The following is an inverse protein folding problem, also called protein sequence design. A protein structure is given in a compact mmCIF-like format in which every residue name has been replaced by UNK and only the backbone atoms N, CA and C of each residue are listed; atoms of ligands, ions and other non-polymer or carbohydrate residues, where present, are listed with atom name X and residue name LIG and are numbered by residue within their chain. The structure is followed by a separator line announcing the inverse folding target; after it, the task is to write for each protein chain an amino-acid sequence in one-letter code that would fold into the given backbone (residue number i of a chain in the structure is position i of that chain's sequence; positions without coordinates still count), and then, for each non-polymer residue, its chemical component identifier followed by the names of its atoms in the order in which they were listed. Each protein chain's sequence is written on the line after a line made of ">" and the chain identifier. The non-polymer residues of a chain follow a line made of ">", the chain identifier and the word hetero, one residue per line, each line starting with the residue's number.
data_IF_711277059241
#
_entry.id   IF_711277059241
#
_cell.length_a   1.000
_cell.length_b   1.000
_cell.length_c   1.000
_cell.angle_alpha   90.00
_cell.angle_beta   90.00
_cell.angle_gamma   90.00
#
_symmetry.space_group_name_H-M   'P 1'
#
loop_
_entity.id
_entity.type
_entity.pdbx_description
1 polymer ?
#
# COMPACT_ATOMS: atom_id res chain seq x y z
N UNK A 1 6.39 -11.05 5.15
CA UNK A 1 4.95 -11.46 4.91
C UNK A 1 4.03 -10.07 4.43
N UNK A 2 3.93 -9.25 5.74
CA UNK A 2 3.11 -8.35 5.56
C UNK A 2 3.82 -6.86 4.55
N UNK A 3 4.96 -7.10 4.23
CA UNK A 3 5.32 -6.07 3.23
C UNK A 3 5.37 -6.45 1.52
N UNK A 4 5.04 -7.72 1.67
CA UNK A 4 4.83 -8.81 0.23
C UNK A 4 3.46 -8.27 -0.30
N UNK A 5 2.30 -8.59 1.19
CA UNK A 5 1.20 -8.49 0.86
C UNK A 5 0.61 -7.06 0.50
N UNK A 6 1.63 -6.30 1.18
CA UNK A 6 1.47 -4.76 0.56
C UNK A 6 1.69 -4.70 -0.64
N UNK A 7 2.57 -5.19 -1.29
CA UNK A 7 3.04 -4.85 -3.29
C UNK A 7 1.68 -5.51 -3.58
N UNK A 8 1.31 -6.84 -3.53
CA UNK A 8 0.67 -7.32 -4.18
C UNK A 8 -0.84 -6.59 -3.67
N UNK A 9 -0.87 -5.41 -2.44
CA UNK A 9 -2.43 -4.80 -2.80
C UNK A 9 -2.41 -3.53 -3.78
N UNK A 10 -1.25 -3.34 -4.09
CA UNK A 10 -1.05 -2.08 -5.19
C UNK A 10 -2.77 -1.78 -5.97
N UNK A 11 -3.26 -2.91 -6.84
CA UNK A 11 -4.18 -3.34 -7.67
C UNK A 11 -5.37 -2.87 -7.12
N UNK A 12 -5.47 -3.15 -5.41
CA UNK A 12 -6.81 -3.30 -4.74
C UNK A 12 -6.45 -1.97 -3.78
N UNK A 13 -5.95 -1.33 -3.49
CA UNK A 13 -5.60 0.29 -3.05
C UNK A 13 -6.40 1.26 -4.32
N UNK A 14 -6.31 0.92 -5.98
CA UNK A 14 -6.95 1.50 -6.78
C UNK A 14 -8.46 1.37 -6.93
N UNK A 15 -8.85 0.13 -6.64
CA UNK A 15 -10.06 -0.30 -7.24
C UNK A 15 -10.74 0.07 -5.94
N UNK A 16 -10.67 -0.02 -4.63
CA UNK A 16 -11.59 0.33 -3.24
C UNK A 16 -11.59 1.68 -3.46
N UNK A 17 -11.13 2.87 -4.09
CA UNK A 17 -11.20 3.96 -4.72
C UNK A 17 -11.95 4.07 -6.05
N UNK A 18 -12.62 3.25 -7.18
CA UNK A 18 -12.72 3.32 -7.91
C UNK A 18 -12.02 3.86 -9.05
N UNK A 19 -10.83 3.80 -8.94
CA UNK A 19 -9.73 4.34 -9.44
C UNK A 19 -9.09 3.33 -10.65
N UNK A 20 -8.62 3.57 -12.02
CA UNK A 20 -8.10 2.56 -12.97
C UNK A 20 -6.80 2.56 -12.37
N UNK A 21 -6.46 1.00 -12.34
CA UNK A 21 -5.27 0.57 -11.48
C UNK A 21 -4.37 1.21 -13.12
N UNK A 22 -3.16 1.64 -12.66
CA UNK A 22 -2.15 1.99 -13.42
C UNK A 22 -1.43 0.51 -14.33
N UNK A 23 -1.39 0.48 -15.62
CA UNK A 23 -0.63 -0.57 -16.08
C UNK A 23 1.21 -0.58 -16.40
N UNK A 24 1.50 0.46 -15.43
CA UNK A 24 2.71 0.78 -15.49
C UNK A 24 3.27 0.28 -14.24
N UNK A 25 4.11 -1.06 -14.62
CA UNK A 25 5.19 -1.46 -13.19
C UNK A 25 5.10 -0.42 -12.13
N UNK A 26 5.40 -1.13 -10.83
CA UNK A 26 6.14 -0.13 -9.61
C UNK A 26 6.99 -1.05 -8.99
N UNK A 27 8.08 -0.53 -9.47
CA UNK A 27 9.13 -1.37 -8.42
C UNK A 27 9.28 -1.33 -6.90
N UNK A 28 9.82 -1.89 -6.19
CA UNK A 28 9.64 -1.59 -4.44
C UNK A 28 11.18 -1.99 -4.18
N UNK A 29 11.75 -1.21 -3.52
CA UNK A 29 13.16 -1.59 -2.99
C UNK A 29 13.18 -1.26 -1.39
N UNK A 30 12.53 -2.19 -0.88
CA UNK A 30 13.01 -1.79 0.23
C UNK A 30 14.03 -2.88 1.52
N UNK A 31 14.45 -1.89 2.79
CA UNK A 31 15.74 -3.09 3.50
C UNK A 31 15.07 -3.59 4.84
N UNK A 32 14.86 -4.83 4.75
CA UNK A 32 14.38 -5.59 5.85
C UNK A 32 14.87 -4.95 7.45
N UNK A 33 14.35 -5.60 8.95
CA UNK A 33 14.69 -5.02 9.77
C UNK A 33 16.36 -5.81 10.44
N UNK A 34 16.71 -6.78 8.98
CA UNK A 34 17.92 -7.46 9.81
C UNK A 34 19.18 -6.46 8.72
N UNK A 35 18.64 -5.36 7.96
CA UNK A 35 19.33 -4.85 6.49
C UNK A 35 19.57 -5.68 5.57
N UNK A 36 19.04 -6.50 4.99
CA UNK A 36 18.61 -7.59 3.98
C UNK A 36 17.68 -6.34 2.93
N UNK A 37 18.11 -6.37 1.88
CA UNK A 37 17.54 -5.66 1.10
C UNK A 37 16.35 -6.64 0.11
N UNK A 38 15.26 -6.50 0.27
CA UNK A 38 14.11 -6.27 -0.71
C UNK A 38 13.51 -6.21 -1.56
N UNK A 39 13.28 -6.58 -3.16
CA UNK A 39 12.82 -5.75 -4.26
C UNK A 39 12.01 -6.74 -4.97
N UNK A 40 11.13 -5.66 -5.42
CA UNK A 40 10.13 -6.73 -6.02
C UNK A 40 9.74 -5.73 -7.50
N UNK A 41 8.90 -5.99 -8.51
CA UNK A 41 8.95 -5.32 -9.30
C UNK A 41 9.84 -5.41 -10.49
N UNK A 42 9.95 -5.34 -11.86
CA UNK A 42 10.85 -5.25 -12.60
C UNK A 42 11.97 -3.99 -12.54
N UNK A 43 13.35 -4.19 -12.75
CA UNK A 43 14.30 -3.37 -12.82
C UNK A 43 14.38 -1.86 -13.41
N UNK A 44 13.64 -2.16 -14.58
CA UNK A 44 13.11 -1.02 -15.82
C UNK A 44 11.97 -0.30 -15.39
N UNK A 45 11.41 -0.21 -14.29
CA UNK A 45 9.84 0.11 -14.21
C UNK A 45 10.15 1.73 -13.82
N UNK A 46 9.57 2.61 -14.46
CA UNK A 46 9.72 3.50 -14.06
C UNK A 46 9.18 4.77 -12.81
N UNK A 47 8.52 3.58 -11.99
CA UNK A 47 8.03 4.04 -10.80
C UNK A 47 8.52 3.49 -9.81
N UNK A 48 9.47 4.01 -8.67
CA UNK A 48 9.87 3.25 -7.79
C UNK A 48 9.22 3.56 -5.98
N UNK A 49 9.58 2.49 -5.41
CA UNK A 49 9.44 3.15 -4.08
C UNK A 49 10.78 2.53 -3.30
N UNK A 50 10.92 3.48 -2.34
CA UNK A 50 12.49 2.70 -1.34
C UNK A 50 11.91 3.58 -0.16
N UNK A 51 12.76 2.27 0.78
CA UNK A 51 12.84 2.84 2.08
C UNK A 51 12.78 1.23 3.09
N UNK A 52 12.59 1.92 4.47
CA UNK A 52 12.33 0.90 5.62
C UNK A 52 10.97 0.04 5.45
N UNK A 53 11.79 -1.21 5.21
CA UNK A 53 10.29 -2.29 5.74
C UNK A 53 9.33 -1.87 6.19
N UNK A 54 9.78 -1.54 7.34
CA UNK A 54 8.99 -1.63 8.76
C UNK A 54 7.91 -0.13 8.17
N UNK A 55 8.36 1.08 7.80
CA UNK A 55 7.70 2.21 7.68
C UNK A 55 6.84 1.70 6.32
N UNK A 56 7.10 0.88 5.37
CA UNK A 56 6.71 0.88 4.22
C UNK A 56 5.04 -0.51 4.71
N UNK A 57 5.39 -1.27 5.55
CA UNK A 57 4.29 -2.09 6.69
C UNK A 57 3.27 -0.87 7.25
N UNK A 58 4.00 0.37 7.76
CA UNK A 58 3.22 1.13 8.96
C UNK A 58 2.44 1.66 7.89
N UNK A 59 2.38 2.37 6.44
CA UNK A 59 2.03 3.28 5.83
C UNK A 59 1.22 2.27 5.27
N UNK A 60 0.96 0.72 4.26
CA UNK A 60 0.36 0.21 3.82
C UNK A 60 -1.07 -0.17 4.28
N UNK A 61 -0.76 -0.20 6.14
CA UNK A 61 -1.20 -0.57 7.26
C UNK A 61 -2.48 0.76 7.72
N UNK A 62 -2.22 1.19 6.99
CA UNK A 62 -2.93 3.13 7.65
C UNK A 62 -2.40 3.35 8.85
N UNK A 63 -1.43 3.13 9.72
CA UNK A 63 -0.76 3.11 10.84
C UNK A 63 0.20 4.84 10.67
N UNK A 64 0.78 4.93 9.71
CA UNK A 64 1.31 6.44 9.55
C UNK A 64 0.84 6.73 8.10
N UNK A 65 0.88 8.18 8.25
CA UNK A 65 1.48 9.02 6.82
C UNK A 65 2.85 8.73 6.16
N UNK A 66 2.60 8.80 5.04
CA UNK A 66 3.61 8.77 4.16
C UNK A 66 5.13 9.71 4.67
N UNK A 67 4.42 10.72 5.02
CA UNK A 67 5.28 12.14 5.00
C UNK A 67 6.05 12.00 6.67
N UNK A 68 5.84 11.15 7.37
CA UNK A 68 6.24 10.76 8.44
C UNK A 68 7.21 9.63 8.87
N UNK A 69 7.69 9.40 7.44
CA UNK A 69 8.46 8.13 7.26
C UNK A 69 9.32 8.42 6.29
N UNK A 70 10.44 7.89 6.63
CA UNK A 70 11.87 7.78 5.48
C UNK A 70 11.68 7.31 3.99
N UNK A 71 10.18 6.75 3.26
CA UNK A 71 9.59 6.06 2.51
C UNK A 71 9.81 7.13 1.25
N UNK A 72 10.75 7.12 0.42
CA UNK A 72 10.35 7.84 -1.15
C UNK A 72 9.44 7.14 -2.28
N UNK A 73 8.59 7.80 -2.53
CA UNK A 73 8.32 7.28 -4.27
C UNK A 73 9.17 8.67 -4.84
N UNK A 74 9.36 7.69 -6.24
CA UNK A 74 9.78 8.21 -7.49
C UNK A 74 9.03 7.66 -8.59
N UNK A 75 8.29 9.13 -9.30
CA UNK A 75 7.45 8.47 -10.37
C UNK A 75 5.50 8.68 -9.98
N UNK A 76 5.25 9.43 -10.74
CA UNK A 76 3.57 9.30 -10.64
C UNK A 76 2.50 8.25 -9.85
N UNK A 77 3.06 7.66 -10.55
CA UNK A 77 2.39 6.22 -10.32
C UNK A 77 2.63 5.71 -8.78
N UNK A 78 4.25 5.93 -8.47
CA UNK A 78 4.42 5.34 -7.05
C UNK A 78 4.17 6.15 -6.03
N UNK A 79 4.04 7.94 -6.18
CA UNK A 79 3.53 8.65 -5.10
C UNK A 79 2.39 8.54 -5.07
N UNK A 80 1.31 8.53 -5.97
CA UNK A 80 -0.23 8.40 -6.26
C UNK A 80 0.01 7.07 -4.85
N UNK A 81 0.56 5.79 -5.54
CA UNK A 81 0.31 4.93 -4.68
C UNK A 81 0.35 4.97 -3.28
N UNK A 82 1.26 5.66 -3.01
CA UNK A 82 1.78 5.48 -1.71
C UNK A 82 0.73 6.69 -0.66
N UNK A 83 0.22 7.38 -1.66
CA UNK A 83 -0.82 8.20 -0.58
C UNK A 83 -1.92 7.97 -0.73
N UNK A 84 -2.49 6.61 -1.32
CA UNK A 84 -3.67 5.97 -1.36
C UNK A 84 -3.56 4.32 -0.70
N UNK A 85 -2.01 4.48 -0.15
CA UNK A 85 -1.95 2.68 -0.10
C UNK A 85 -2.69 1.86 1.24
N UNK A 86 -3.19 0.84 0.27
CA UNK A 86 -4.09 -0.20 1.99
C UNK A 86 -4.09 -1.32 1.07
N UNK A 87 -3.40 -1.94 2.80
CA UNK A 87 -3.18 -3.65 2.20
C UNK A 87 -4.18 -4.65 2.33
N UNK A 88 -5.61 -4.14 2.95
CA UNK A 88 -6.46 -4.78 3.51
C UNK A 88 -7.75 -3.94 2.84
N UNK A 89 -8.83 -4.52 1.99
CA UNK A 89 -9.80 -3.79 1.76
C UNK A 89 -10.92 -4.55 2.69
N UNK A 90 -10.99 -2.84 3.34
CA UNK A 90 -12.01 -2.61 4.48
C UNK A 90 -12.32 -1.38 4.81
N UNK A 91 -13.45 -1.31 4.21
CA UNK A 91 -14.26 -0.02 4.46
C UNK A 91 -14.73 -0.43 6.15
N UNK A 92 -14.95 0.61 7.05
CA UNK A 92 -15.56 -0.65 8.59
C UNK A 92 -16.57 -1.01 8.18
N UNK A 93 -16.65 -2.06 8.66
CA UNK A 93 -17.68 -3.20 9.05
C UNK A 93 -18.71 -2.54 9.44
N UNK A 94 -19.86 -2.02 8.84
CA UNK A 94 -20.95 -1.26 9.27
C UNK A 94 -21.61 -2.66 9.92
N UNK A 95 -21.30 -2.61 11.22
CA UNK A 95 -21.82 -3.40 12.47
C UNK A 95 -24.23 -2.58 11.73
N UNK A 96 -24.55 -3.23 10.98
CA UNK A 96 -25.90 -3.08 11.06
C UNK A 96 -26.19 -3.47 12.04
N UNK A 97 -26.24 -2.75 13.84
CA UNK A 97 -27.40 -2.62 14.33
C UNK A 97 -28.51 -2.23 14.07
N UNK A 98 -29.64 -3.15 13.33
CA UNK A 98 -30.78 -2.61 12.81
C UNK A 98 -31.79 -3.44 12.49
N UNK A 99 -31.99 -4.45 13.35
CA UNK A 99 -32.99 -5.54 13.88
C UNK A 99 -33.85 -5.26 14.50
N UNK A 100 -34.66 -4.00 14.50
CA UNK A 100 -35.85 -3.54 15.24
C UNK A 100 -36.40 -4.86 15.49
N UNK A 101 -36.85 -4.55 16.77
CA UNK A 101 -38.21 -5.66 17.49
C UNK A 101 -39.65 -5.74 16.02
N UNK A 102 -39.82 -6.69 15.68
CA UNK A 102 -41.33 -6.90 15.31
C UNK A 102 -41.76 -7.44 16.61
N UNK A 103 -43.11 -6.89 16.87
CA UNK A 103 -44.79 -6.96 17.48
C UNK A 103 -44.44 -8.56 17.66
#
# INVERSE_FOLDING_TARGET
>A
HVAHLGVRALPNSYLTRDLPVPAVPVRVKLTGPGGDPWVWGDEDAPDCVSGSALDFCLVVTQRRHVEDTVLRATGPVATEWLSIAQAFAGGPTLTERGRGLRS
#
